data_IF_513435176426
#
_entry.id   IF_513435176426
#
_cell.length_a   1.000
_cell.length_b   1.000
_cell.length_c   1.000
_cell.angle_alpha   90.00
_cell.angle_beta   90.00
_cell.angle_gamma   90.00
#
_symmetry.space_group_name_H-M   'P 1'
#
loop_
_entity.id
_entity.type
_entity.pdbx_description
1 polymer ?
#
# COMPACT_ATOMS: atom_id res chain seq x y z
N UNK A 1 25.24 -9.88 -2.64
CA UNK A 1 24.21 -9.33 -2.84
C UNK A 1 23.43 -9.42 -4.41
N UNK A 2 22.64 -9.04 -4.86
CA UNK A 2 22.35 -9.15 -6.07
C UNK A 2 21.98 -7.63 -6.95
N UNK A 3 22.65 -7.17 -8.11
CA UNK A 3 22.35 -5.97 -8.51
C UNK A 3 21.10 -5.57 -8.68
N UNK A 4 20.29 -6.19 -8.60
CA UNK A 4 18.78 -5.85 -8.43
C UNK A 4 18.17 -5.73 -7.07
N UNK A 5 18.96 -5.74 -6.37
CA UNK A 5 18.19 -5.80 -5.14
C UNK A 5 18.39 -4.11 -4.31
N UNK A 6 16.99 -3.38 -4.58
CA UNK A 6 16.72 -2.28 -3.86
C UNK A 6 16.99 -1.76 -2.86
N UNK A 7 17.33 -2.58 -1.82
CA UNK A 7 17.55 -2.29 -0.16
C UNK A 7 16.46 -2.95 0.83
N UNK A 8 16.80 -2.88 1.81
CA UNK A 8 15.55 -3.03 2.87
C UNK A 8 14.38 -1.92 3.19
N UNK A 9 13.00 -2.58 3.70
CA UNK A 9 12.39 -1.19 3.48
C UNK A 9 11.87 -1.54 5.15
N UNK A 10 10.60 -0.82 5.19
CA UNK A 10 9.80 -0.85 6.40
C UNK A 10 8.63 -0.66 6.70
N UNK A 11 7.14 -1.44 7.31
CA UNK A 11 6.44 -1.13 7.54
C UNK A 11 6.34 0.25 8.45
N UNK A 12 5.82 1.38 8.12
CA UNK A 12 5.65 2.16 8.86
C UNK A 12 4.41 2.94 8.53
N UNK A 13 3.13 3.05 9.78
CA UNK A 13 2.37 3.47 9.45
C UNK A 13 2.02 4.98 10.73
N UNK A 14 1.20 5.34 10.03
CA UNK A 14 1.18 7.05 10.43
C UNK A 14 -0.06 6.27 12.14
N UNK A 15 0.58 7.10 13.47
CA UNK A 15 -0.13 6.86 15.06
C UNK A 15 -1.02 7.65 15.48
N UNK A 16 -1.93 8.53 14.61
CA UNK A 16 -3.16 9.32 15.22
C UNK A 16 -3.92 8.45 15.41
N UNK A 17 -4.16 6.92 14.91
CA UNK A 17 -4.93 6.09 15.38
C UNK A 17 -4.65 5.37 16.78
N UNK A 18 -3.44 5.86 17.53
CA UNK A 18 -2.89 5.31 18.30
C UNK A 18 -3.83 5.76 19.89
N UNK A 19 -4.26 7.05 19.49
CA UNK A 19 -5.16 7.56 20.57
C UNK A 19 -6.43 6.74 20.98
N UNK A 20 -7.41 6.22 19.42
CA UNK A 20 -8.05 5.85 19.76
C UNK A 20 -8.36 4.26 20.27
N UNK A 21 -6.36 3.84 20.48
CA UNK A 21 -6.69 2.74 21.01
C UNK A 21 -5.60 2.80 22.42
N UNK A 22 -5.82 4.36 23.18
CA UNK A 22 -5.60 4.51 24.08
C UNK A 22 -3.98 4.86 24.49
N UNK A 23 -3.13 4.70 23.03
CA UNK A 23 -2.04 5.32 23.34
C UNK A 23 -1.62 6.50 22.83
N UNK A 24 -0.32 7.02 23.47
CA UNK A 24 -0.07 8.23 22.60
C UNK A 24 1.70 8.39 22.37
N UNK A 25 1.87 8.89 21.10
CA UNK A 25 3.32 8.89 21.22
C UNK A 25 3.93 10.32 21.21
N UNK A 26 4.88 9.94 22.05
CA UNK A 26 5.60 11.08 22.46
C UNK A 26 6.63 12.00 21.99
N UNK A 27 6.96 13.00 21.55
CA UNK A 27 8.37 13.81 20.86
C UNK A 27 9.45 12.79 21.43
N UNK A 28 9.44 12.16 22.42
CA UNK A 28 10.54 11.33 22.74
C UNK A 28 10.67 9.71 22.10
N UNK A 29 9.24 9.48 21.58
CA UNK A 29 9.41 7.78 20.91
C UNK A 29 9.58 8.30 19.78
N UNK A 30 9.22 9.49 19.00
CA UNK A 30 9.05 9.78 17.79
C UNK A 30 11.09 9.91 17.79
N UNK A 31 11.86 10.83 18.57
CA UNK A 31 13.06 10.59 18.35
C UNK A 31 13.93 9.67 18.78
N UNK A 32 13.63 8.97 19.31
CA UNK A 32 13.86 7.05 19.13
C UNK A 32 13.64 6.46 18.30
N UNK A 33 12.65 6.62 17.29
CA UNK A 33 11.90 5.90 16.17
C UNK A 33 12.81 6.39 15.35
N UNK A 34 13.68 7.83 14.85
CA UNK A 34 14.25 8.67 13.97
C UNK A 34 15.72 8.06 14.20
N UNK A 35 16.02 7.51 15.19
CA UNK A 35 17.61 6.97 15.54
C UNK A 35 17.49 5.90 14.83
N UNK A 36 16.73 4.79 15.39
CA UNK A 36 16.57 3.59 15.03
C UNK A 36 16.19 3.12 13.10
N UNK A 37 15.74 4.02 12.82
CA UNK A 37 15.48 4.61 11.40
C UNK A 37 16.47 5.00 10.55
N UNK A 38 17.08 5.92 11.13
CA UNK A 38 18.77 6.13 10.75
C UNK A 38 19.85 5.15 10.78
N UNK A 39 19.69 4.54 11.38
CA UNK A 39 20.30 3.16 12.01
C UNK A 39 20.14 2.31 10.45
N UNK A 40 19.17 2.13 10.58
CA UNK A 40 18.09 1.14 9.44
C UNK A 40 18.32 1.53 7.82
N UNK A 41 18.61 2.65 7.97
CA UNK A 41 18.30 3.47 6.17
C UNK A 41 17.54 2.70 5.43
N UNK A 42 16.31 2.68 5.79
CA UNK A 42 15.28 2.36 4.75
C UNK A 42 15.40 2.87 3.99
N UNK A 43 15.66 2.23 1.81
CA UNK A 43 15.04 2.94 1.30
C UNK A 43 13.81 2.95 0.38
N UNK A 44 12.47 2.23 1.30
CA UNK A 44 11.93 1.78 0.92
C UNK A 44 11.06 2.09 2.29
N UNK A 45 9.31 2.56 2.59
CA UNK A 45 8.77 2.38 2.93
C UNK A 45 7.04 2.33 2.84
N UNK A 46 6.44 0.92 3.41
CA UNK A 46 4.77 0.73 3.18
C UNK A 46 3.58 1.55 4.02
N UNK A 47 3.38 2.05 3.88
CA UNK A 47 2.51 3.39 4.76
C UNK A 47 1.05 3.08 4.79
N UNK A 48 0.57 2.18 5.21
CA UNK A 48 -0.72 1.99 5.15
C UNK A 48 -2.00 3.41 6.41
N UNK A 49 -2.52 3.44 5.46
CA UNK A 49 -4.08 4.41 6.73
C UNK A 49 -5.19 3.09 6.51
N UNK A 50 -6.06 3.50 7.45
CA UNK A 50 -6.76 3.62 7.71
C UNK A 50 -8.10 4.74 7.88
N UNK A 51 -8.72 4.67 6.63
CA UNK A 51 -9.46 5.88 6.22
C UNK A 51 -10.36 6.46 7.23
N UNK A 52 -11.44 5.58 7.90
CA UNK A 52 -12.72 6.16 9.00
C UNK A 52 -11.48 6.69 9.47
N UNK A 53 -10.02 6.91 10.12
CA UNK A 53 -9.67 7.43 11.18
C UNK A 53 -8.76 8.13 10.38
N UNK A 54 -8.66 8.63 9.77
CA UNK A 54 -7.81 9.55 8.44
C UNK A 54 -9.08 10.89 8.21
N UNK A 55 -9.22 10.82 6.98
CA UNK A 55 -9.97 11.79 6.25
C UNK A 55 -11.65 11.18 6.47
N UNK A 56 -11.94 10.18 6.61
CA UNK A 56 -13.46 9.98 6.74
C UNK A 56 -13.83 9.74 8.25
N UNK A 57 -15.28 10.12 8.36
CA UNK A 57 -15.60 10.18 9.46
C UNK A 57 -16.91 9.25 9.49
N UNK A 58 -16.66 7.66 9.76
CA UNK A 58 -18.18 7.31 9.81
C UNK A 58 -19.26 7.27 10.50
N UNK A 59 -19.24 8.04 11.41
CA UNK A 59 -20.80 8.30 11.95
C UNK A 59 -21.53 9.45 11.79
N UNK A 60 -20.94 10.46 10.87
CA UNK A 60 -21.27 11.99 10.26
C UNK A 60 -20.94 11.70 8.65
N UNK A 61 -20.44 10.92 7.93
CA UNK A 61 -19.95 10.73 6.25
C UNK A 61 -19.37 12.05 5.93
N UNK A 62 -18.47 12.35 6.82
CA UNK A 62 -17.97 13.62 6.92
C UNK A 62 -16.33 13.44 6.07
N UNK A 63 -16.17 13.97 4.65
CA UNK A 63 -14.53 13.94 4.42
C UNK A 63 -14.00 14.87 4.87
N UNK A 64 -12.78 14.86 5.52
CA UNK A 64 -12.44 16.42 5.74
C UNK A 64 -10.63 15.77 5.95
N UNK A 65 -9.91 16.21 4.92
CA UNK A 65 -8.63 15.93 4.08
C UNK A 65 -7.69 16.89 5.38
N UNK A 66 -7.83 17.34 6.08
CA UNK A 66 -7.34 17.90 7.63
C UNK A 66 -7.38 17.06 9.20
N UNK A 67 -8.45 16.18 8.96
CA UNK A 67 -8.06 15.51 10.01
C UNK A 67 -7.15 14.22 10.10
N UNK A 68 -6.78 14.15 11.50
CA UNK A 68 -5.59 13.35 12.16
C UNK A 68 -4.48 13.19 10.96
N UNK A 69 -3.87 14.94 10.54
CA UNK A 69 -2.99 14.83 9.39
C UNK A 69 -1.54 15.11 9.99
N UNK A 70 -1.60 15.01 10.95
CA UNK A 70 0.29 15.29 11.85
C UNK A 70 0.97 14.48 12.27
N UNK A 71 0.39 12.96 12.41
CA UNK A 71 1.31 12.06 12.07
C UNK A 71 1.61 11.70 10.93
N UNK A 72 1.02 11.59 9.94
CA UNK A 72 1.51 11.34 8.80
C UNK A 72 2.03 12.26 7.86
N UNK A 73 1.98 13.63 8.10
CA UNK A 73 2.92 14.60 7.85
C UNK A 73 4.14 14.74 8.29
N UNK A 74 4.32 14.29 9.92
CA UNK A 74 5.51 13.43 10.41
C UNK A 74 6.05 12.59 9.64
N UNK A 75 5.86 11.63 9.35
CA UNK A 75 6.22 10.41 8.67
C UNK A 75 6.71 10.58 7.08
N UNK A 76 5.75 11.09 6.59
CA UNK A 76 5.91 11.89 5.25
C UNK A 76 7.28 12.79 4.92
N UNK A 77 7.16 13.71 5.71
CA UNK A 77 8.29 14.83 5.84
C UNK A 77 10.16 14.17 5.76
N UNK A 78 9.88 12.79 7.69
CA UNK A 78 11.06 12.37 7.49
C UNK A 78 11.32 11.41 6.39
N UNK A 79 10.65 10.61 5.52
CA UNK A 79 10.77 9.89 4.10
C UNK A 79 11.31 10.87 3.42
N UNK A 80 10.55 12.16 3.12
CA UNK A 80 10.97 13.00 2.04
C UNK A 80 12.73 13.38 2.44
N UNK A 81 12.75 13.65 3.85
CA UNK A 81 14.61 14.16 3.93
C UNK A 81 15.42 13.38 3.69
N UNK A 82 15.07 12.30 3.77
CA UNK A 82 15.78 11.25 3.78
C UNK A 82 15.92 10.36 2.22
N UNK A 83 15.14 10.72 1.74
CA UNK A 83 15.22 10.31 -0.25
C UNK A 83 14.48 8.24 0.44
N UNK A 84 13.67 8.38 0.93
CA UNK A 84 12.77 7.18 1.44
C UNK A 84 11.84 7.00 -0.40
N UNK A 85 11.71 5.81 -0.85
CA UNK A 85 10.53 6.06 -1.71
C UNK A 85 9.15 5.46 -0.77
N UNK A 86 7.66 6.00 -0.60
CA UNK A 86 6.80 5.16 -0.22
C UNK A 86 5.93 4.81 -0.99
N UNK A 87 5.00 3.40 -0.68
CA UNK A 87 4.27 3.32 -1.37
C UNK A 87 3.08 3.53 -0.10
N UNK A 88 2.06 4.68 -0.52
CA UNK A 88 0.93 4.86 0.77
C UNK A 88 -0.03 3.88 0.35
N UNK A 89 -0.88 3.64 0.98
CA UNK A 89 -1.84 2.83 0.71
C UNK A 89 -3.05 2.28 2.06
N UNK A 90 -4.20 2.17 1.39
CA UNK A 90 -5.24 1.79 2.54
C UNK A 90 -5.40 0.33 2.90
N UNK A 91 -5.57 0.18 4.07
CA UNK A 91 -6.19 -1.32 4.55
C UNK A 91 -7.67 -1.96 3.93
N UNK A 92 -8.33 -0.61 3.96
CA UNK A 92 -9.90 -1.71 3.87
C UNK A 92 -10.55 0.32 3.12
N UNK A 93 -11.31 0.16 2.77
CA UNK A 93 -12.39 0.96 2.55
C UNK A 93 -12.87 1.85 3.11
N UNK A 94 -13.37 2.92 3.55
CA UNK A 94 -14.01 3.60 4.90
C UNK A 94 -14.89 3.00 5.73
N UNK A 95 -16.10 2.02 5.18
CA UNK A 95 -16.35 1.01 5.44
C UNK A 95 -16.68 0.15 4.63
N UNK A 96 -17.21 -1.24 4.97
CA UNK A 96 -16.88 -2.71 4.22
C UNK A 96 -18.23 -2.20 3.00
N UNK A 97 -19.38 -1.57 3.08
CA UNK A 97 -20.24 -1.28 2.44
C UNK A 97 -19.86 -0.55 1.23
N UNK A 98 -18.37 0.36 1.53
CA UNK A 98 -17.97 1.54 0.49
C UNK A 98 -17.03 0.91 -0.61
N UNK A 99 -16.79 -1.11 -0.35
CA UNK A 99 -15.52 -1.65 -1.15
C UNK A 99 -15.94 -1.41 -2.62
N UNK A 100 -17.08 -0.93 -3.14
CA UNK A 100 -17.02 -0.83 -4.88
C UNK A 100 -17.82 0.58 -5.36
N UNK A 101 -17.39 1.50 -4.07
CA UNK A 101 -18.41 2.71 -4.19
C UNK A 101 -17.38 3.66 -4.86
N UNK A 102 -17.83 4.60 -5.80
CA UNK A 102 -17.32 5.77 -6.53
C UNK A 102 -16.79 6.70 -5.60
N UNK A 103 -17.42 7.18 -4.57
CA UNK A 103 -17.44 7.81 -3.32
C UNK A 103 -16.21 7.78 -2.67
N UNK A 104 -15.61 6.41 -2.24
CA UNK A 104 -14.22 6.27 -2.07
C UNK A 104 -13.46 6.44 -3.20
N UNK A 105 -13.17 5.96 -4.13
CA UNK A 105 -12.48 6.54 -5.32
C UNK A 105 -12.04 7.77 -5.42
N UNK A 106 -12.70 8.77 -5.12
CA UNK A 106 -12.97 10.09 -5.39
C UNK A 106 -12.36 10.72 -4.49
N UNK A 107 -12.94 10.00 -2.65
CA UNK A 107 -12.11 10.78 -1.95
C UNK A 107 -10.85 10.46 -1.49
N UNK A 108 -10.29 9.28 -1.83
CA UNK A 108 -9.12 8.45 -1.76
C UNK A 108 -7.87 9.26 -2.59
N UNK A 109 -8.59 9.34 -3.65
CA UNK A 109 -7.47 9.85 -4.74
C UNK A 109 -7.42 11.59 -4.48
N UNK A 110 -8.75 12.30 -4.56
CA UNK A 110 -8.24 13.54 -3.69
C UNK A 110 -7.22 13.79 -2.57
N UNK A 111 -7.26 12.64 -1.54
CA UNK A 111 -6.87 12.57 -0.55
C UNK A 111 -5.28 12.45 -0.41
N UNK A 112 -4.62 11.37 -1.57
CA UNK A 112 -3.71 11.28 -2.27
C UNK A 112 -3.02 12.19 -3.25
N UNK A 113 -3.96 13.12 -4.15
CA UNK A 113 -3.56 14.29 -4.65
C UNK A 113 -2.99 15.39 -3.68
N UNK A 114 -3.69 15.74 -2.67
CA UNK A 114 -3.52 16.54 -1.22
C UNK A 114 -2.55 16.30 -1.06
N UNK A 115 -2.01 15.17 -0.60
CA UNK A 115 -0.48 14.94 -0.08
C UNK A 115 0.64 15.40 -0.87
N UNK A 116 0.59 14.64 -2.24
CA UNK A 116 1.70 14.45 -3.47
C UNK A 116 1.42 15.78 -3.89
N UNK A 117 0.37 16.85 -4.50
CA UNK A 117 0.32 18.07 -5.05
C UNK A 117 0.23 19.17 -4.28
N UNK A 118 -0.34 19.46 -3.46
CA UNK A 118 -0.91 20.27 -2.44
C UNK A 118 0.03 20.26 -1.36
N UNK A 119 0.77 18.91 -0.54
CA UNK A 119 2.01 19.37 0.08
C UNK A 119 2.83 19.32 -0.49
N UNK A 120 3.06 18.51 -1.26
CA UNK A 120 4.33 18.32 -1.66
C UNK A 120 5.12 17.11 -1.80
N UNK A 121 4.42 15.84 -0.96
CA UNK A 121 5.12 14.61 -0.27
C UNK A 121 5.53 13.88 -1.98
N UNK A 122 6.55 14.37 -2.80
CA UNK A 122 6.88 13.29 -3.92
C UNK A 122 7.75 12.49 -3.30
N UNK A 123 7.77 12.00 -2.02
CA UNK A 123 8.38 10.86 -1.54
C UNK A 123 7.27 9.33 -1.83
N UNK A 124 5.75 10.01 -1.95
CA UNK A 124 5.06 8.97 -2.30
C UNK A 124 5.17 8.63 -3.66
N UNK A 125 5.48 7.37 -4.43
CA UNK A 125 5.54 6.67 -5.54
C UNK A 125 4.77 5.92 -6.28
N UNK A 126 4.34 5.13 -4.87
CA UNK A 126 3.38 4.01 -5.34
C UNK A 126 1.75 4.11 -4.43
N UNK A 127 1.12 3.66 -4.87
CA UNK A 127 -0.37 3.62 -4.63
C UNK A 127 -0.95 2.10 -4.13
N UNK A 128 -1.55 1.52 -3.21
CA UNK A 128 -2.24 0.55 -2.49
C UNK A 128 -3.41 0.60 -1.98
N UNK A 129 -4.55 -0.18 -2.70
CA UNK A 129 -6.08 0.25 -2.80
C UNK A 129 -6.83 -0.41 -1.69
N UNK A 130 -6.09 -1.90 -1.46
CA UNK A 130 -6.39 -2.91 -0.79
C UNK A 130 -5.42 -3.76 -0.01
N UNK A 131 -5.54 -3.76 1.01
CA UNK A 131 -4.41 -4.40 1.58
C UNK A 131 -4.90 -6.45 1.38
N UNK A 132 -3.58 -6.67 0.82
CA UNK A 132 -4.56 -8.56 0.97
C UNK A 132 -5.53 -8.84 0.28
N UNK A 133 -5.73 -8.02 -0.69
CA UNK A 133 -7.00 -8.21 -1.60
C UNK A 133 -7.93 -10.00 -1.86
N UNK A 134 -6.95 -10.80 -1.84
CA UNK A 134 -7.23 -12.10 -1.89
C UNK A 134 -7.36 -12.97 -0.51
N UNK A 135 -7.37 -12.51 0.46
CA UNK A 135 -7.37 -12.54 1.64
C UNK A 135 -8.90 -12.60 2.29
N UNK A 136 -9.99 -13.54 3.07
CA UNK A 136 -10.80 -13.70 3.25
C UNK A 136 -11.20 -12.64 4.72
N UNK A 137 -10.14 -12.03 4.88
CA UNK A 137 -10.36 -10.81 6.00
C UNK A 137 -9.93 -9.29 5.31
N UNK A 138 -10.17 -9.43 3.62
CA UNK A 138 -10.48 -8.36 3.14
C UNK A 138 -12.14 -8.02 2.59
N UNK A 139 -12.42 -6.67 1.81
CA UNK A 139 -13.65 -6.77 1.62
C UNK A 139 -13.99 -6.88 0.55
N UNK A 140 -12.61 -7.27 -0.28
CA UNK A 140 -13.28 -8.04 -1.65
C UNK A 140 -12.84 -9.39 -1.31
N UNK A 141 -13.03 -10.35 -0.55
CA UNK A 141 -13.11 -11.55 -0.40
C UNK A 141 -12.37 -12.64 -1.16
N UNK A 142 -10.88 -12.66 -1.53
CA UNK A 142 -10.46 -12.94 -3.41
C UNK A 142 -11.09 -12.79 -4.17
N UNK A 143 -12.39 -11.72 -4.62
CA UNK A 143 -12.67 -11.31 -5.61
C UNK A 143 -11.93 -10.41 -6.43
N UNK A 144 -11.30 -11.09 -7.39
CA UNK A 144 -10.44 -10.35 -8.42
C UNK A 144 -10.98 -9.31 -9.26
N UNK A 145 -12.04 -9.66 -9.63
CA UNK A 145 -13.10 -8.96 -10.82
C UNK A 145 -13.43 -7.87 -10.11
N UNK A 146 -13.88 -7.65 -8.70
CA UNK A 146 -13.85 -6.93 -7.64
C UNK A 146 -12.78 -6.02 -7.54
N UNK A 147 -11.28 -5.93 -7.43
CA UNK A 147 -10.31 -6.01 -7.35
C UNK A 147 -10.37 -5.27 -8.33
N UNK A 148 -10.12 -6.11 -9.46
CA UNK A 148 -9.30 -5.22 -10.80
C UNK A 148 -10.36 -4.34 -11.41
N UNK A 149 -11.77 -4.38 -11.34
CA UNK A 149 -12.43 -3.08 -11.43
C UNK A 149 -12.24 -1.67 -10.75
N UNK A 150 -12.25 -1.90 -9.39
CA UNK A 150 -11.70 -0.83 -8.15
C UNK A 150 -10.34 -0.28 -8.67
N UNK A 151 -9.45 -0.94 -9.05
CA UNK A 151 -7.71 -0.52 -9.45
C UNK A 151 -8.15 0.22 -10.80
N UNK A 152 -9.09 -0.27 -11.97
CA UNK A 152 -9.24 0.56 -12.87
C UNK A 152 -10.02 1.94 -12.91
N UNK A 153 -11.13 1.90 -11.52
CA UNK A 153 -11.47 3.13 -11.20
C UNK A 153 -10.15 4.20 -10.79
N UNK A 154 -9.70 3.66 -10.31
CA UNK A 154 -8.50 4.33 -9.00
C UNK A 154 -7.72 4.95 -10.05
N UNK A 155 -7.23 4.39 -11.22
CA UNK A 155 -6.14 4.81 -12.15
C UNK A 155 -7.12 5.87 -13.31
N UNK A 156 -8.67 5.69 -13.46
CA UNK A 156 -8.89 6.49 -14.00
C UNK A 156 -9.33 7.85 -13.02
N UNK A 157 -9.52 7.74 -12.11
CA UNK A 157 -9.94 9.18 -11.11
C UNK A 157 -8.33 9.88 -10.57
N UNK A 158 -7.30 8.87 -10.60
CA UNK A 158 -5.82 9.63 -10.67
C UNK A 158 -5.50 10.38 -11.75
N UNK A 159 -5.85 9.74 -12.85
CA UNK A 159 -5.89 10.57 -14.59
C UNK A 159 -6.73 11.49 -14.64
N UNK A 160 -7.88 12.37 -13.77
CA UNK A 160 -7.50 13.45 -13.62
C UNK A 160 -7.06 14.63 -12.83
N UNK A 161 -6.41 13.86 -12.31
CA UNK A 161 -5.02 14.91 -11.93
C UNK A 161 -3.72 14.47 -12.41
N UNK A 162 -3.47 15.14 -13.50
CA UNK A 162 -2.45 14.93 -14.55
C UNK A 162 -1.09 15.45 -13.44
N UNK A 163 -0.73 16.02 -12.55
CA UNK A 163 0.36 15.84 -11.80
C UNK A 163 0.14 15.01 -10.48
N UNK A 164 -0.25 14.16 -10.61
CA UNK A 164 -0.11 13.49 -9.24
C UNK A 164 -0.36 12.20 -10.50
N UNK A 165 -0.40 11.63 -11.25
CA UNK A 165 -0.41 10.55 -12.46
C UNK A 165 0.76 10.60 -12.90
N UNK A 166 1.46 11.55 -12.86
CA UNK A 166 2.89 11.45 -13.45
C UNK A 166 3.48 11.19 -12.52
N UNK A 167 3.39 11.17 -11.13
CA UNK A 167 4.44 11.20 -9.98
C UNK A 167 4.24 9.68 -9.37
N UNK A 168 2.65 9.52 -9.33
CA UNK A 168 2.14 8.37 -8.34
C UNK A 168 1.62 6.90 -9.34
N UNK A 169 2.30 5.65 -9.28
CA UNK A 169 1.39 4.73 -10.13
C UNK A 169 1.27 3.81 -9.03
N UNK A 170 0.68 2.46 -9.52
CA UNK A 170 -0.08 1.98 -8.18
C UNK A 170 0.84 0.51 -7.91
N UNK A 171 0.83 0.37 -6.91
CA UNK A 171 1.94 -1.03 -6.31
C UNK A 171 0.76 -2.23 -6.27
N UNK A 172 0.50 -3.46 -6.67
CA UNK A 172 -0.49 -4.41 -6.99
C UNK A 172 0.66 -5.93 -6.78
N UNK A 173 -0.21 -6.77 -6.75
CA UNK A 173 -2.06 -6.57 -6.22
C UNK A 173 -1.96 -6.68 -5.08
N UNK A 174 -1.04 -6.70 -3.94
CA UNK A 174 -0.34 -6.56 -2.33
C UNK A 174 -1.11 -8.10 -1.98
N UNK A 175 -1.01 -8.91 -2.46
CA UNK A 175 -1.70 -10.49 -2.29
C UNK A 175 -0.68 -11.25 -1.36
N UNK A 176 -1.09 -12.12 -0.44
CA UNK A 176 -0.88 -13.25 0.39
C UNK A 176 0.09 -14.35 -0.22
N UNK A 177 1.14 -14.46 -0.30
CA UNK A 177 1.90 -16.08 -0.53
C UNK A 177 1.45 -17.23 0.37
N UNK A 178 1.37 -17.31 1.46
CA UNK A 178 1.05 -18.27 2.40
C UNK A 178 0.12 -18.63 2.59
N UNK A 179 -0.74 -18.01 2.00
CA UNK A 179 -2.61 -17.62 2.08
C UNK A 179 -3.51 -18.44 0.69
N UNK A 180 -4.24 -19.12 0.90
CA UNK A 180 -5.37 -19.40 -0.42
C UNK A 180 -6.35 -19.56 -0.20
N UNK A 181 -7.42 -18.36 -0.53
CA UNK A 181 -8.78 -18.14 0.01
C UNK A 181 -9.59 -18.80 -0.53
N UNK A 182 -10.28 -20.04 -0.53
CA UNK A 182 -10.88 -20.93 -1.05
C UNK A 182 -11.89 -20.44 -2.13
N UNK A 183 -12.61 -19.07 -1.83
CA UNK A 183 -13.45 -18.28 -2.46
C UNK A 183 -12.23 -17.75 -3.92
N UNK A 184 -10.80 -17.54 -3.55
CA UNK A 184 -10.64 -16.85 -4.69
C UNK A 184 -9.90 -18.18 -6.07
N UNK A 185 -10.30 -17.73 -6.98
CA UNK A 185 -10.19 -18.21 -8.03
C UNK A 185 -8.55 -18.53 -8.61
N UNK A 186 -7.76 -17.84 -7.82
CA UNK A 186 -6.31 -17.42 -8.34
C UNK A 186 -5.88 -17.44 -6.98
N UNK A 187 -4.71 -18.85 -7.24
CA UNK A 187 -3.27 -18.07 -6.38
C UNK A 187 -2.86 -17.06 -6.11
N UNK A 188 -1.72 -16.74 -5.32
CA UNK A 188 -0.67 -15.47 -5.42
C UNK A 188 -0.22 -15.39 -6.71
N UNK A 189 0.17 -16.58 -7.65
CA UNK A 189 1.42 -16.52 -8.93
C UNK A 189 0.06 -16.01 -9.86
N UNK A 190 -0.98 -16.49 -9.71
CA UNK A 190 -2.20 -16.45 -10.47
C UNK A 190 -2.82 -14.99 -10.56
N UNK A 191 -2.83 -14.28 -9.29
CA UNK A 191 -3.41 -12.76 -8.99
C UNK A 191 -2.18 -12.29 -9.36
N UNK A 192 -0.88 -12.11 -9.21
CA UNK A 192 0.30 -11.51 -10.27
C UNK A 192 0.15 -11.49 -11.75
N UNK A 193 0.18 -12.66 -12.46
CA UNK A 193 -0.27 -12.70 -13.55
C UNK A 193 -1.35 -11.84 -14.43
N UNK A 194 -2.34 -12.31 -13.73
CA UNK A 194 -3.97 -11.36 -14.31
C UNK A 194 -3.53 -9.72 -14.13
N UNK A 195 -3.09 -9.39 -12.89
CA UNK A 195 -3.00 -8.11 -13.00
C UNK A 195 -2.07 -7.87 -13.93
N UNK A 196 -1.03 -8.41 -14.05
CA UNK A 196 0.19 -7.81 -14.89
C UNK A 196 -0.82 -7.94 -16.57
N UNK A 197 -1.42 -8.68 -17.02
CA UNK A 197 -2.30 -8.92 -17.76
C UNK A 197 -3.24 -7.61 -18.01
N UNK A 198 -3.88 -7.54 -16.89
CA UNK A 198 -5.24 -7.07 -17.16
C UNK A 198 -4.84 -4.96 -16.72
N UNK A 199 -3.95 -4.99 -16.17
CA UNK A 199 -3.41 -3.83 -15.64
C UNK A 199 -1.80 -3.13 -15.72
N UNK A 200 -1.14 -4.23 -16.44
CA UNK A 200 0.02 -4.04 -16.39
C UNK A 200 0.56 -2.14 -16.87
N UNK A 201 0.44 -1.96 -17.50
CA UNK A 201 0.34 -0.38 -18.09
C UNK A 201 0.24 0.30 -16.57
N UNK A 202 -0.57 0.62 -15.33
CA UNK A 202 -0.82 0.94 -14.36
C UNK A 202 -0.16 0.57 -13.54
N UNK A 203 0.65 -0.76 -13.62
CA UNK A 203 1.06 -0.94 -11.73
C UNK A 203 2.59 -0.63 -12.31
N UNK A 204 3.03 0.54 -11.08
CA UNK A 204 4.43 1.09 -11.50
C UNK A 204 5.70 -0.11 -10.74
N UNK A 205 4.98 -0.76 -9.75
CA UNK A 205 5.88 -2.15 -9.13
C UNK A 205 4.55 -3.38 -8.42
N UNK A 206 5.01 -4.14 -8.54
CA UNK A 206 4.50 -5.80 -7.91
C UNK A 206 5.02 -5.76 -6.38
N UNK A 207 4.00 -6.31 -5.67
CA UNK A 207 3.90 -6.47 -4.51
C UNK A 207 3.18 -8.11 -3.82
N UNK A 208 3.69 -8.55 -3.20
CA UNK A 208 3.54 -9.79 -2.44
C UNK A 208 3.91 -9.42 -1.16
N UNK A 209 3.13 -10.46 -0.31
CA UNK A 209 3.62 -10.19 1.59
C UNK A 209 3.45 -11.83 1.03
N UNK A 210 4.42 -12.21 2.72
CA UNK A 210 4.97 -13.39 2.47
C UNK A 210 5.57 -13.36 4.31
N UNK A 211 5.16 -14.49 4.88
CA UNK A 211 5.49 -14.83 6.05
C UNK A 211 5.63 -16.06 6.32
N UNK A 212 7.24 -16.63 5.47
CA UNK A 212 7.94 -17.92 5.55
C UNK A 212 7.90 -18.63 6.58
N UNK A 213 7.91 -19.65 7.26
CA UNK A 213 8.62 -20.72 8.80
C UNK A 213 9.58 -20.75 8.05
N UNK A 214 10.61 -20.98 9.53
CA UNK A 214 12.10 -21.38 9.18
C UNK A 214 12.23 -22.47 8.24
N UNK A 215 11.36 -23.21 8.37
CA UNK A 215 11.52 -24.85 7.42
C UNK A 215 11.89 -24.34 6.18
N UNK A 216 10.22 -23.46 5.28
CA UNK A 216 10.53 -23.16 4.03
C UNK A 216 11.70 -22.38 3.82
N UNK A 217 12.28 -21.28 4.67
CA UNK A 217 13.66 -20.10 4.45
C UNK A 217 14.81 -21.75 3.96
N UNK A 218 14.56 -22.50 4.94
CA UNK A 218 15.93 -23.56 5.23
C UNK A 218 16.26 -24.18 4.29
N UNK A 219 14.82 -24.63 3.65
CA UNK A 219 14.85 -25.87 2.67
C UNK A 219 14.73 -25.19 1.16
N UNK A 220 14.73 -23.70 1.01
CA UNK A 220 14.70 -23.14 0.21
C UNK A 220 13.21 -23.14 -0.90
N UNK A 221 12.46 -23.39 -0.40
CA UNK A 221 10.82 -23.53 -0.84
C UNK A 221 10.63 -22.35 -1.05
N UNK A 222 10.56 -21.55 -0.14
CA UNK A 222 10.05 -20.00 -0.18
C UNK A 222 11.12 -19.01 -1.35
N UNK A 223 12.15 -19.34 -1.86
CA UNK A 223 12.88 -18.81 -2.84
C UNK A 223 12.33 -19.29 -4.06
N UNK A 224 12.08 -20.47 -3.87
CA UNK A 224 11.24 -21.30 -5.15
C UNK A 224 10.15 -20.49 -5.08
N UNK A 225 8.92 -20.38 -4.31
CA UNK A 225 7.79 -20.17 -4.41
C UNK A 225 8.04 -18.20 -4.96
N UNK A 226 8.94 -17.65 -4.78
CA UNK A 226 9.60 -16.25 -5.32
C UNK A 226 9.60 -16.05 -6.77
N UNK A 227 10.53 -17.20 -7.15
CA UNK A 227 10.90 -17.38 -8.36
C UNK A 227 10.04 -17.45 -9.16
N UNK A 228 8.71 -18.10 -8.93
CA UNK A 228 7.40 -18.28 -9.85
C UNK A 228 6.90 -17.52 -9.77
N UNK A 229 6.72 -16.13 -8.34
CA UNK A 229 5.83 -14.92 -8.87
C UNK A 229 6.74 -14.52 -9.78
N UNK A 230 7.71 -14.08 -9.19
CA UNK A 230 9.03 -13.03 -10.31
C UNK A 230 8.64 -13.56 -11.30
N UNK A 231 8.36 -15.33 -12.40
CA UNK A 231 8.42 -14.83 -13.47
C UNK A 231 7.30 -14.71 -14.12
N UNK A 232 6.27 -14.04 -13.31
CA UNK A 232 4.71 -13.74 -13.66
C UNK A 232 4.62 -12.09 -14.30
N UNK A 233 6.13 -11.46 -12.86
CA UNK A 233 6.03 -10.12 -13.26
C UNK A 233 6.85 -9.87 -14.55
N UNK A 234 6.13 -8.32 -15.29
CA UNK A 234 6.41 -7.94 -16.70
C UNK A 234 8.14 -7.57 -16.64
N UNK A 235 8.99 -7.88 -17.99
CA UNK A 235 10.13 -7.65 -17.88
C UNK A 235 9.99 -5.80 -17.65
N UNK A 236 11.28 -5.50 -16.91
CA UNK A 236 11.35 -4.05 -16.80
C UNK A 236 10.78 -3.64 -15.42
N UNK A 237 9.30 -4.65 -14.62
CA UNK A 237 8.91 -3.96 -13.71
C UNK A 237 9.72 -4.83 -12.35
N UNK A 238 9.77 -4.34 -10.93
CA UNK A 238 10.25 -4.94 -10.08
C UNK A 238 9.06 -5.71 -9.13
N UNK A 239 9.74 -6.44 -7.84
CA UNK A 239 8.87 -7.40 -7.77
C UNK A 239 9.55 -6.98 -6.06
#
# INVERSE_FOLDING_TARGET
>A
ISSDYGGNGVEWDPYDEAEAWGAEVSDADWAKLSERLDFMRPGYVRCMINSPYRYYDAATGRYDRMRNLASLRRLLQYCQDNGITVAYGEYNPPTWAMKDSQQWVEMSVDYLNFLVCDLGFDCIRHFIIFNEPDGNWASTDGDYDLWRSMAQRFDAEMARYPDLKRKVSLAAPDVVMSYKNPASEYDTAGWVARSAQDLGAQIGIYDVHAYPGQHEVRSGAYAEKLRRIRAEVPAGKKL
#
